data_IF_968267293148
#
_entry.id   IF_968267293148
#
_cell.length_a   1.000
_cell.length_b   1.000
_cell.length_c   1.000
_cell.angle_alpha   90.00
_cell.angle_beta   90.00
_cell.angle_gamma   90.00
#
_symmetry.space_group_name_H-M   'P 1'
#
loop_
_entity.id
_entity.type
_entity.pdbx_description
1 polymer ?
#
# COMPACT_ATOMS: atom_id res chain seq x y z
N UNK A 1 31.78 -19.13 0.65
CA UNK A 1 30.98 -19.26 -0.31
C UNK A 1 29.82 -18.70 0.30
N UNK A 2 29.03 -19.09 1.49
CA UNK A 2 27.94 -18.98 1.79
C UNK A 2 27.54 -17.56 2.28
N UNK A 3 28.50 -17.14 3.08
CA UNK A 3 28.28 -15.40 3.41
C UNK A 3 28.08 -14.43 2.42
N UNK A 4 28.67 -14.76 1.20
CA UNK A 4 28.30 -13.68 0.23
C UNK A 4 26.62 -13.84 -0.72
N UNK A 5 26.12 -14.95 -0.61
CA UNK A 5 25.24 -15.53 -1.04
C UNK A 5 23.90 -14.75 0.12
N UNK A 6 24.02 -14.64 1.33
CA UNK A 6 23.35 -14.08 2.55
C UNK A 6 23.49 -12.81 2.62
N UNK A 7 24.22 -12.37 2.70
CA UNK A 7 24.46 -10.82 2.31
C UNK A 7 23.55 -10.15 0.90
N UNK A 8 23.81 -10.87 -0.39
CA UNK A 8 23.81 -10.47 -1.73
C UNK A 8 21.68 -10.66 -1.30
N UNK A 9 20.94 -11.46 -1.08
CA UNK A 9 20.04 -11.88 -0.19
C UNK A 9 19.76 -10.34 0.61
N UNK A 10 20.20 -10.48 1.68
CA UNK A 10 19.78 -8.89 2.75
C UNK A 10 19.57 -8.03 1.79
N UNK A 11 21.11 -7.92 0.70
CA UNK A 11 20.48 -6.36 0.03
C UNK A 11 19.58 -6.45 -0.67
N UNK A 12 19.20 -7.30 -1.12
CA UNK A 12 17.65 -7.35 -2.09
C UNK A 12 16.88 -7.49 -1.42
N UNK A 13 16.46 -7.87 -0.90
CA UNK A 13 15.24 -7.42 0.19
C UNK A 13 15.37 -6.16 0.64
N UNK A 14 16.31 -5.54 1.40
CA UNK A 14 16.77 -3.79 1.63
C UNK A 14 16.46 -2.94 -0.08
N UNK A 15 16.91 -3.22 -1.01
CA UNK A 15 16.47 -2.67 -2.14
C UNK A 15 15.36 -2.84 -2.81
N UNK A 16 14.43 -3.77 -2.72
CA UNK A 16 12.80 -4.03 -2.74
C UNK A 16 12.01 -3.61 -1.83
N UNK A 17 12.61 -2.94 -0.60
CA UNK A 17 11.31 -2.26 0.36
C UNK A 17 11.37 -0.68 -0.09
N UNK A 18 12.77 -0.14 -0.70
CA UNK A 18 13.09 1.36 -0.62
C UNK A 18 12.27 1.33 -2.45
N UNK A 19 12.30 0.36 -3.03
CA UNK A 19 11.53 0.61 -4.73
C UNK A 19 9.98 0.05 -3.54
N UNK A 20 9.68 -0.72 -3.12
CA UNK A 20 7.98 -0.50 -2.87
C UNK A 20 7.82 1.05 -2.36
N UNK A 21 8.43 1.28 -1.05
CA UNK A 21 7.97 2.53 -0.41
C UNK A 21 7.83 3.66 -1.49
N UNK A 22 9.28 3.75 -2.54
CA UNK A 22 9.24 5.04 -3.32
C UNK A 22 8.33 5.39 -4.23
N UNK A 23 7.57 3.43 -4.86
CA UNK A 23 6.38 3.66 -5.60
C UNK A 23 5.05 4.20 -4.79
N UNK A 24 5.13 3.36 -3.71
CA UNK A 24 3.49 3.98 -2.79
C UNK A 24 3.62 5.47 -2.16
N UNK A 25 4.90 6.49 -1.92
CA UNK A 25 5.07 7.51 -1.92
C UNK A 25 4.41 8.42 -2.79
N UNK A 26 5.05 8.42 -4.12
CA UNK A 26 4.79 8.95 -5.31
C UNK A 26 3.39 8.62 -5.88
N UNK A 27 3.07 7.21 -5.58
CA UNK A 27 1.43 7.44 -6.07
C UNK A 27 0.64 8.06 -5.17
N UNK A 28 0.54 8.33 -3.90
CA UNK A 28 0.02 8.88 -2.59
C UNK A 28 0.58 10.52 -2.81
N UNK A 29 1.39 10.62 -3.57
CA UNK A 29 1.66 12.33 -3.35
C UNK A 29 0.71 12.83 -4.75
N UNK A 30 0.45 11.76 -5.51
CA UNK A 30 -0.79 12.60 -6.50
C UNK A 30 -2.29 12.26 -6.52
N UNK A 31 -2.24 11.01 -5.53
CA UNK A 31 -3.57 10.37 -5.10
C UNK A 31 -3.99 10.43 -3.73
N UNK A 32 -3.64 11.71 -3.08
CA UNK A 32 -3.99 11.68 -1.41
C UNK A 32 -5.24 11.17 -1.31
N UNK A 33 -5.18 10.33 -0.28
CA UNK A 33 -6.55 9.78 0.49
C UNK A 33 -7.65 11.35 1.15
N UNK A 34 -9.29 11.54 0.10
CA UNK A 34 -9.65 12.85 0.32
C UNK A 34 -10.87 12.00 0.79
N UNK A 35 -11.15 12.88 1.41
CA UNK A 35 -13.10 12.56 2.54
C UNK A 35 -13.88 12.44 1.58
N UNK A 36 -13.53 13.63 0.42
CA UNK A 36 -15.04 13.46 -0.55
C UNK A 36 -14.99 12.34 -1.28
N UNK A 37 -13.13 11.68 -1.80
CA UNK A 37 -13.27 10.35 -2.56
C UNK A 37 -13.92 9.33 -1.43
N UNK A 38 -13.80 8.91 -0.42
CA UNK A 38 -14.15 7.92 0.62
C UNK A 38 -16.00 8.06 0.80
N UNK A 39 -16.50 9.23 0.83
CA UNK A 39 -17.68 9.55 0.80
C UNK A 39 -18.64 8.92 -0.60
N UNK A 40 -18.26 9.42 -1.98
CA UNK A 40 -18.70 9.26 -3.20
C UNK A 40 -18.68 7.31 -3.37
N UNK A 41 -17.54 6.56 -2.67
CA UNK A 41 -17.43 5.33 -2.51
C UNK A 41 -18.62 4.78 -1.82
N UNK A 42 -18.52 5.58 -0.14
CA UNK A 42 -19.86 5.21 0.66
C UNK A 42 -20.91 5.11 0.00
N UNK A 43 -21.19 5.91 -0.62
CA UNK A 43 -22.59 5.93 -1.16
C UNK A 43 -22.87 4.97 -2.78
N UNK A 44 -21.92 4.63 -3.48
CA UNK A 44 -21.89 3.65 -4.22
C UNK A 44 -22.20 2.26 -3.99
N UNK A 45 -21.59 2.12 -2.55
CA UNK A 45 -21.62 1.27 -2.07
C UNK A 45 -22.73 0.95 -1.34
N UNK A 46 -23.46 1.88 -0.64
CA UNK A 46 -24.75 1.66 -0.08
C UNK A 46 -25.79 1.41 -1.61
N UNK A 47 -25.83 2.43 -2.38
CA UNK A 47 -26.83 1.93 -3.32
C UNK A 47 -26.54 0.51 -4.22
N UNK A 48 -25.24 0.09 -4.41
CA UNK A 48 -24.89 -1.42 -4.47
C UNK A 48 -25.68 -2.47 -3.21
N UNK A 49 -25.21 -2.08 -2.26
CA UNK A 49 -25.65 -2.63 -0.98
C UNK A 49 -27.47 -2.93 -1.22
N UNK A 50 -28.28 -1.83 -0.88
CA UNK A 50 -29.72 -1.32 -1.59
C UNK A 50 -30.38 -2.75 -2.68
N UNK A 51 -29.72 -2.22 -3.80
CA UNK A 51 -30.05 -3.46 -4.94
C UNK A 51 -29.51 -4.76 -4.94
N UNK A 52 -28.64 -4.74 -3.63
CA UNK A 52 -28.53 -6.49 -3.89
C UNK A 52 -29.36 -6.86 -2.39
N UNK A 53 -30.02 -6.07 -1.69
CA UNK A 53 -30.93 -6.70 -0.83
C UNK A 53 -32.31 -6.66 -1.79
N UNK A 54 -32.53 -5.78 -2.56
CA UNK A 54 -33.93 -5.79 -3.60
C UNK A 54 -33.96 -7.35 -4.49
N UNK A 55 -32.66 -7.42 -4.80
CA UNK A 55 -32.07 -8.67 -6.11
C UNK A 55 -32.41 -9.99 -4.89
N UNK A 56 -32.00 -9.89 -3.71
CA UNK A 56 -32.29 -10.96 -2.90
C UNK A 56 -34.34 -11.05 -2.38
N UNK A 57 -34.95 -10.68 -2.48
CA UNK A 57 -36.25 -9.78 -2.67
C UNK A 57 -36.89 -10.99 -3.88
N UNK A 58 -36.17 -10.47 -4.94
CA UNK A 58 -36.89 -10.83 -6.07
C UNK A 58 -36.51 -12.13 -6.48
N UNK A 59 -35.32 -13.10 -5.92
CA UNK A 59 -34.88 -14.27 -5.80
C UNK A 59 -33.86 -14.50 -6.99
N UNK A 60 -33.63 -13.18 -7.60
CA UNK A 60 -32.56 -13.28 -9.11
C UNK A 60 -31.33 -13.83 -8.44
N UNK A 61 -30.77 -14.78 -9.70
CA UNK A 61 -29.80 -15.59 -9.78
C UNK A 61 -28.64 -14.29 -9.23
N UNK A 62 -27.41 -14.21 -8.80
CA UNK A 62 -26.54 -13.02 -8.07
C UNK A 62 -25.05 -12.86 -9.50
N UNK A 63 -25.32 -12.13 -10.35
CA UNK A 63 -24.50 -11.37 -10.99
C UNK A 63 -23.01 -10.79 -10.12
N UNK A 64 -22.04 -11.01 -10.67
CA UNK A 64 -20.74 -10.60 -10.03
C UNK A 64 -20.45 -9.36 -10.63
N UNK A 65 -20.98 -8.44 -9.40
CA UNK A 65 -20.69 -6.70 -9.68
C UNK A 65 -19.54 -6.11 -9.30
N UNK A 66 -18.73 -5.77 -10.62
CA UNK A 66 -17.68 -5.23 -10.50
C UNK A 66 -17.07 -3.85 -9.81
N UNK A 67 -15.67 -3.71 -9.08
CA UNK A 67 -15.60 -2.71 -8.30
C UNK A 67 -15.94 -1.40 -9.38
N UNK A 68 -16.14 -0.65 -8.62
CA UNK A 68 -15.94 1.02 -9.76
C UNK A 68 -14.83 1.40 -9.59
N UNK A 69 -14.41 2.32 -10.71
CA UNK A 69 -12.84 3.17 -11.01
C UNK A 69 -12.69 3.47 -9.54
N UNK A 70 -13.86 4.25 -8.45
CA UNK A 70 -13.45 5.12 -7.54
C UNK A 70 -12.82 4.03 -6.47
N UNK A 71 -14.11 3.07 -6.53
CA UNK A 71 -13.81 1.74 -5.31
C UNK A 71 -12.09 1.57 -5.24
N UNK A 72 -11.83 1.14 -7.11
CA UNK A 72 -10.67 0.51 -7.17
C UNK A 72 -9.66 1.83 -6.71
N UNK A 73 -9.60 2.86 -6.92
CA UNK A 73 -8.80 3.73 -6.59
C UNK A 73 -8.54 3.99 -5.08
N UNK A 74 -9.79 3.92 -4.28
CA UNK A 74 -9.76 3.96 -2.72
C UNK A 74 -9.20 2.65 -2.88
N UNK A 75 -9.04 1.18 -2.69
CA UNK A 75 -8.21 0.28 -2.53
C UNK A 75 -7.04 0.16 -2.69
N UNK A 76 -6.51 1.24 -4.33
CA UNK A 76 -5.19 1.29 -4.29
C UNK A 76 -4.28 2.11 -3.45
N UNK A 77 -5.22 3.46 -2.93
CA UNK A 77 -4.68 4.47 -2.01
C UNK A 77 -4.44 3.50 -0.91
N UNK A 78 -5.45 2.64 -0.23
CA UNK A 78 -5.16 2.15 0.59
C UNK A 78 -4.05 1.39 1.11
N UNK A 79 -3.90 0.37 0.15
CA UNK A 79 -2.55 -0.82 -0.30
C UNK A 79 -1.58 0.14 -0.03
N UNK A 80 -1.29 1.45 -1.14
CA UNK A 80 -0.66 1.93 -0.91
C UNK A 80 0.25 2.89 0.60
N UNK A 81 -0.80 3.45 1.26
CA UNK A 81 -0.56 3.69 2.81
C UNK A 81 -0.34 2.52 3.95
N UNK A 82 -0.38 1.15 3.25
CA UNK A 82 -0.28 -0.08 3.87
C UNK A 82 1.50 -0.13 3.83
N UNK A 83 1.66 0.14 2.59
CA UNK A 83 2.65 -0.29 1.82
C UNK A 83 3.69 0.51 2.77
N UNK A 84 3.76 1.89 2.26
CA UNK A 84 4.16 2.75 2.84
C UNK A 84 4.75 2.91 4.42
N UNK A 85 3.41 2.26 5.15
CA UNK A 85 4.15 2.54 6.83
C UNK A 85 4.42 0.90 7.04
N UNK A 86 4.18 -0.48 6.75
CA UNK A 86 4.95 -1.46 6.50
C UNK A 86 6.24 -1.46 6.67
N UNK A 87 6.61 -0.56 4.90
CA UNK A 87 7.85 -0.50 4.75
C UNK A 87 8.92 0.12 6.06
N UNK A 88 8.21 1.51 6.43
CA UNK A 88 8.59 2.02 7.44
C UNK A 88 8.92 1.56 8.90
N UNK A 89 8.07 0.70 9.27
CA UNK A 89 7.92 -0.69 10.30
C UNK A 89 9.23 -1.70 10.12
N UNK A 90 9.27 -2.00 8.63
CA UNK A 90 10.74 -2.87 8.12
C UNK A 90 11.93 -2.09 8.54
N UNK A 91 11.94 -1.00 8.41
CA UNK A 91 13.18 -0.45 8.92
C UNK A 91 13.72 -0.06 9.80
N UNK A 92 12.41 0.24 10.84
CA UNK A 92 12.67 0.13 12.24
C UNK A 92 12.97 -0.87 12.65
N UNK A 93 12.63 -1.89 12.34
CA UNK A 93 12.34 -3.72 12.99
C UNK A 93 13.83 -4.06 13.58
N UNK A 94 13.79 -5.32 14.67
CA UNK A 94 14.87 -5.76 14.92
C UNK A 94 15.56 -6.56 13.94
N UNK A 95 14.34 -6.96 12.78
CA UNK A 95 14.88 -7.65 12.08
C UNK A 95 15.71 -7.40 10.77
N UNK A 96 15.42 -5.68 10.67
CA UNK A 96 16.74 -5.03 9.49
C UNK A 96 17.84 -5.41 9.85
N UNK A 97 18.22 -5.18 11.90
CA UNK A 97 18.96 -4.89 12.18
C UNK A 97 19.94 -6.41 11.93
N UNK A 98 19.52 -7.40 12.00
CA UNK A 98 19.79 -8.63 11.99
C UNK A 98 20.04 -9.04 10.35
N UNK A 99 19.87 -8.08 9.33
CA UNK A 99 20.12 -8.42 7.87
C UNK A 99 21.51 -7.63 7.47
N UNK A 100 21.44 -6.24 8.13
CA UNK A 100 22.69 -5.88 8.04
C UNK A 100 23.53 -4.77 9.73
N UNK A 101 24.19 -4.43 9.50
CA UNK A 101 24.83 -3.47 10.87
C UNK A 101 24.63 -1.53 10.70
N UNK A 102 23.90 -0.95 9.38
CA UNK A 102 23.33 -0.12 8.95
C UNK A 102 22.31 0.54 10.10
N UNK A 103 21.83 2.09 10.16
CA UNK A 103 20.92 2.03 11.05
C UNK A 103 19.68 2.72 10.29
N UNK A 104 18.84 1.44 10.37
CA UNK A 104 17.23 1.41 9.67
C UNK A 104 17.04 3.09 9.66
N UNK A 105 16.42 3.81 11.44
CA UNK A 105 16.21 4.69 10.96
C UNK A 105 16.60 5.90 10.20
N UNK A 106 18.07 6.13 10.19
CA UNK A 106 18.74 7.15 9.61
C UNK A 106 18.96 7.00 7.87
N UNK A 107 18.93 5.31 7.80
CA UNK A 107 18.46 5.02 6.09
C UNK A 107 17.37 5.64 5.33
N UNK A 108 16.35 5.24 6.42
CA UNK A 108 14.75 5.63 6.21
C UNK A 108 14.35 6.96 5.73
N UNK A 109 14.99 7.87 7.23
CA UNK A 109 14.75 9.32 6.79
C UNK A 109 15.47 9.80 5.65
N UNK A 110 17.15 9.57 5.10
CA UNK A 110 17.14 9.76 4.10
C UNK A 110 16.62 9.44 2.69
N UNK A 111 15.94 8.31 2.68
CA UNK A 111 15.07 7.83 1.44
C UNK A 111 13.56 8.64 1.33
N UNK A 112 13.33 9.25 2.76
CA UNK A 112 12.10 9.93 2.77
C UNK A 112 12.72 11.43 2.41
N UNK A 113 13.88 12.29 2.96
CA UNK A 113 14.37 13.19 1.89
C UNK A 113 14.65 13.17 0.61
N UNK A 114 14.97 12.04 0.23
CA UNK A 114 15.47 12.06 -1.33
C UNK A 114 13.97 11.87 -2.38
N UNK A 115 12.99 11.48 -1.33
CA UNK A 115 11.51 11.75 -2.49
C UNK A 115 10.74 12.96 -2.40
N UNK A 116 11.00 13.80 -1.22
CA UNK A 116 10.66 15.22 -1.03
C UNK A 116 11.60 16.04 -1.91
N UNK A 117 12.62 15.59 -2.47
CA UNK A 117 13.73 16.20 -3.34
C UNK A 117 13.66 16.26 -4.92
N UNK A 118 12.45 15.19 -5.42
CA UNK A 118 12.03 14.71 -6.88
C UNK A 118 10.99 15.33 -6.93
#
# INVERSE_FOLDING_TARGET
>A
MHRKNYENLANAIIEQAVTDYRRAAKFLKKHPRTDSLEAVVATQLADKEKRREEWKNLKIPKEREEKSKEERLLDSIQESERMAAETERFFHSKWFAQLTSLDGQLLFEHIKKELEDE
#
